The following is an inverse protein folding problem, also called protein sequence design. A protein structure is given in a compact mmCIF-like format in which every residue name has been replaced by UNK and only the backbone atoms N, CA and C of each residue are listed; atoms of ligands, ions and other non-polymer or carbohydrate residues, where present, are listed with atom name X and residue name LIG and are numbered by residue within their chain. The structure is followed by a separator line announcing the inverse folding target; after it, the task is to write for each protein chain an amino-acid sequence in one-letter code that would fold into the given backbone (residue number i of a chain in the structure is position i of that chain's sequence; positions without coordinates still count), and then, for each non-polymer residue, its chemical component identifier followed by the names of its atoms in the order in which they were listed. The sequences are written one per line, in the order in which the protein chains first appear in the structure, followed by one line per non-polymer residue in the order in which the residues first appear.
data_IF_688032706213
#
_entry.id   IF_688032706213
#
_cell.length_a   1.000
_cell.length_b   1.000
_cell.length_c   1.000
_cell.angle_alpha   90.00
_cell.angle_beta   90.00
_cell.angle_gamma   90.00
#
_symmetry.space_group_name_H-M   'P 1'
#
loop_
_entity.id
_entity.type
_entity.pdbx_description
1 polymer ?
#
# COMPACT_ATOMS: atom_id res chain seq x y z
N UNK A 1 0.28 -9.69 -10.06
CA UNK A 1 0.72 -9.66 -8.27
C UNK A 1 -0.96 -9.42 -8.01
N UNK A 2 -1.55 -10.32 -7.80
CA UNK A 2 -3.09 -9.83 -7.61
C UNK A 2 -3.04 -10.01 -5.54
N UNK A 3 -2.52 -8.93 -5.19
CA UNK A 3 -2.32 -9.08 -4.00
C UNK A 3 -4.10 -10.06 -3.25
N UNK A 4 -3.99 -10.90 -3.16
CA UNK A 4 -5.22 -12.10 -2.48
C UNK A 4 -5.59 -11.78 -1.26
N UNK A 5 -5.04 -11.19 -0.63
CA UNK A 5 -4.74 -10.59 1.02
C UNK A 5 -4.38 -8.76 1.81
N UNK A 6 -4.51 -8.30 0.33
CA UNK A 6 -3.72 -6.76 1.18
C UNK A 6 -5.39 -6.09 1.44
N UNK A 7 -6.43 -6.20 0.72
CA UNK A 7 -7.40 -4.98 1.01
C UNK A 7 -8.17 -5.75 2.34
N UNK A 8 -8.49 -7.11 3.09
CA UNK A 8 -8.75 -7.46 4.16
C UNK A 8 -8.28 -6.79 5.24
N UNK A 9 -7.35 -6.49 5.02
CA UNK A 9 -5.78 -5.48 6.50
C UNK A 9 -6.64 -4.41 6.85
N UNK A 10 -6.49 -3.27 5.63
CA UNK A 10 -6.99 -1.90 5.64
C UNK A 10 -8.59 -1.75 6.49
N UNK A 11 -9.43 -3.24 5.95
CA UNK A 11 -11.10 -3.00 6.17
C UNK A 11 -11.23 -3.41 7.96
N UNK A 12 -10.00 -4.07 8.15
CA UNK A 12 -10.23 -4.74 9.71
C UNK A 12 -9.85 -3.39 10.26
N UNK A 13 -8.79 -2.43 10.07
CA UNK A 13 -8.49 -1.82 11.19
C UNK A 13 -9.50 -0.49 11.50
N UNK A 14 -9.94 -0.09 9.63
CA UNK A 14 -11.16 0.50 9.43
C UNK A 14 -12.43 0.33 10.36
N UNK A 15 -12.87 -1.38 10.37
CA UNK A 15 -13.83 -1.77 11.59
C UNK A 15 -13.57 -1.99 12.76
N UNK A 16 -12.55 -2.23 12.73
CA UNK A 16 -12.34 -2.49 14.67
C UNK A 16 -12.32 -0.82 14.43
N UNK A 17 -11.53 0.53 14.10
CA UNK A 17 -11.43 1.44 14.77
C UNK A 17 -12.81 2.28 15.09
N UNK A 18 -13.58 1.66 13.79
CA UNK A 18 -15.17 2.38 14.17
C UNK A 18 -16.01 1.65 15.51
N UNK A 19 -15.78 0.75 15.87
CA UNK A 19 -16.33 -0.20 17.05
C UNK A 19 -15.71 0.14 18.36
N UNK A 20 -14.33 0.54 18.47
CA UNK A 20 -13.67 1.43 19.41
C UNK A 20 -13.86 2.91 19.54
N UNK A 21 -14.68 3.51 18.66
CA UNK A 21 -14.26 4.92 18.67
C UNK A 21 -15.65 5.20 19.73
N UNK A 22 -14.81 6.09 20.67
CA UNK A 22 -15.70 6.30 21.58
C UNK A 22 -15.80 8.38 21.53
N UNK A 23 -17.18 8.68 22.28
CA UNK A 23 -18.12 8.33 22.32
C UNK A 23 -19.39 7.59 21.15
N UNK A 24 -19.03 7.78 20.11
CA UNK A 24 -20.02 7.89 19.23
C UNK A 24 -20.55 6.53 19.17
N UNK A 25 -20.04 5.62 18.28
CA UNK A 25 -19.90 4.02 18.32
C UNK A 25 -19.97 3.31 19.30
N UNK A 26 -18.74 3.39 20.10
CA UNK A 26 -18.50 2.34 21.30
C UNK A 26 -19.61 2.13 22.29
N UNK A 27 -20.65 3.08 22.62
CA UNK A 27 -21.58 2.75 23.69
C UNK A 27 -22.81 1.79 23.02
N UNK A 28 -22.56 1.67 21.92
CA UNK A 28 -23.52 0.56 21.08
C UNK A 28 -23.28 -0.87 20.93
N UNK A 29 -21.92 -1.08 21.75
CA UNK A 29 -21.59 -2.23 21.33
C UNK A 29 -21.03 -2.71 22.38
N UNK A 30 -20.96 -4.21 22.46
CA UNK A 30 -20.93 -5.04 24.19
C UNK A 30 -19.51 -4.27 24.87
N UNK A 31 -19.09 -4.74 25.89
CA UNK A 31 -18.35 -4.50 27.09
C UNK A 31 -17.06 -5.45 25.96
N UNK A 32 -17.23 -6.83 25.91
CA UNK A 32 -16.45 -8.08 25.48
C UNK A 32 -15.99 -7.75 23.76
N UNK A 33 -17.06 -7.18 23.00
CA UNK A 33 -16.94 -7.02 21.47
C UNK A 33 -15.57 -5.53 21.28
N UNK A 34 -15.74 -4.75 22.31
CA UNK A 34 -15.06 -3.48 22.41
C UNK A 34 -13.00 -4.05 22.91
N UNK A 35 -13.06 -4.94 23.58
CA UNK A 35 -11.80 -5.71 23.96
C UNK A 35 -11.26 -6.62 23.21
N UNK A 36 -12.24 -7.08 22.18
CA UNK A 36 -11.61 -8.09 21.08
C UNK A 36 -11.47 -7.01 19.90
N UNK A 37 -12.32 -6.40 20.04
CA UNK A 37 -11.65 -5.09 18.62
C UNK A 37 -10.46 -4.43 18.72
N UNK A 38 -10.13 -3.85 20.14
CA UNK A 38 -9.04 -3.40 20.29
C UNK A 38 -8.15 -4.19 20.15
N UNK A 39 -7.58 -5.19 20.57
CA UNK A 39 -6.77 -6.33 20.52
C UNK A 39 -6.20 -6.56 18.79
N UNK A 40 -7.72 -6.61 18.22
CA UNK A 40 -7.33 -6.64 16.85
C UNK A 40 -6.64 -5.67 15.93
N UNK A 41 -7.38 -4.32 16.64
CA UNK A 41 -6.81 -3.05 15.98
C UNK A 41 -5.49 -2.69 16.53
N UNK A 42 -4.63 -3.19 17.81
CA UNK A 42 -3.44 -3.00 18.12
C UNK A 42 -2.31 -3.79 17.21
N UNK A 43 -2.83 -4.83 16.90
CA UNK A 43 -2.24 -5.84 16.15
C UNK A 43 -2.48 -5.62 14.58
N UNK A 44 -3.34 -5.17 13.80
CA UNK A 44 -3.34 -4.64 12.92
C UNK A 44 -2.51 -3.39 12.97
N UNK A 45 -2.45 -2.55 13.82
CA UNK A 45 -1.82 -1.08 13.60
C UNK A 45 -0.33 -1.50 13.52
N UNK A 46 0.22 -2.53 13.89
CA UNK A 46 1.81 -2.73 14.19
C UNK A 46 2.15 -3.50 13.01
N UNK A 47 1.13 -4.24 12.29
CA UNK A 47 1.42 -4.62 11.06
C UNK A 47 1.48 -3.54 9.78
N UNK A 48 0.78 -2.66 10.03
CA UNK A 48 0.79 -1.55 9.21
C UNK A 48 1.82 -1.10 9.44
N UNK A 49 2.48 -0.95 10.21
CA UNK A 49 3.37 0.04 10.53
C UNK A 49 5.13 -0.97 10.43
N UNK A 50 4.79 -2.27 10.13
CA UNK A 50 5.95 -2.84 9.63
C UNK A 50 5.68 -2.85 7.81
N UNK A 51 4.68 -3.08 7.49
CA UNK A 51 4.48 -2.76 6.14
C UNK A 51 5.24 -1.49 5.28
N UNK A 52 4.76 -0.20 6.14
CA UNK A 52 5.09 0.93 5.73
C UNK A 52 7.05 1.07 5.83
N UNK A 53 7.11 0.13 6.87
CA UNK A 53 9.01 0.71 7.17
C UNK A 53 9.51 -0.72 5.67
N UNK A 54 8.87 -1.83 5.24
CA UNK A 54 9.27 -2.50 4.63
C UNK A 54 9.25 -1.35 3.24
N UNK A 55 8.04 -0.63 2.75
CA UNK A 55 7.52 -0.54 2.05
C UNK A 55 8.63 0.69 1.63
N UNK A 56 8.79 2.13 2.53
CA UNK A 56 9.70 3.08 2.61
C UNK A 56 11.24 2.72 2.74
N UNK A 57 11.61 1.20 2.94
CA UNK A 57 13.00 0.73 2.79
C UNK A 57 13.37 0.08 1.18
N UNK A 58 12.48 -0.16 0.63
CA UNK A 58 12.63 -0.41 -0.80
C UNK A 58 12.28 0.64 -1.75
N UNK A 59 11.49 1.26 -1.51
CA UNK A 59 11.24 3.19 -2.14
C UNK A 59 12.84 3.33 -2.50
N UNK A 60 13.37 3.59 -0.82
CA UNK A 60 14.83 3.83 -0.77
C UNK A 60 15.83 3.04 -1.48
N UNK A 61 16.07 1.72 -1.66
CA UNK A 61 16.95 1.13 -1.70
C UNK A 61 17.04 1.36 -3.22
N UNK A 62 15.84 0.73 -4.15
CA UNK A 62 15.51 1.25 -5.55
C UNK A 62 15.54 2.48 -6.02
N UNK A 63 17.43 3.44 -6.34
CA UNK A 63 17.80 4.71 -6.40
C UNK A 63 16.84 4.89 -7.87
N UNK A 64 16.10 6.02 -7.92
CA UNK A 64 15.21 6.76 -8.84
C UNK A 64 13.56 5.90 -8.55
N UNK A 65 13.42 5.03 -7.94
CA UNK A 65 11.84 5.03 -7.52
C UNK A 65 11.21 5.60 -6.58
N UNK A 66 12.14 7.39 -5.86
CA UNK A 66 11.23 8.42 -5.11
C UNK A 66 10.97 9.23 -6.20
N UNK A 67 11.97 9.71 -6.88
CA UNK A 67 11.74 10.52 -8.52
C UNK A 67 10.73 9.90 -9.40
N UNK A 68 10.36 8.76 -9.43
CA UNK A 68 9.42 7.86 -10.26
C UNK A 68 8.17 8.58 -9.44
N UNK A 69 7.99 8.38 -8.24
CA UNK A 69 6.51 8.36 -7.48
C UNK A 69 6.36 10.23 -7.13
N UNK A 70 7.39 11.02 -7.21
CA UNK A 70 7.40 12.34 -6.84
C UNK A 70 7.46 13.00 -8.29
N UNK A 71 7.96 13.11 -9.18
CA UNK A 71 8.15 13.61 -10.42
C UNK A 71 7.57 13.14 -11.73
N UNK A 72 6.86 11.86 -11.73
CA UNK A 72 6.38 11.18 -12.37
C UNK A 72 6.99 10.28 -13.59
N UNK A 73 8.04 10.88 -13.52
CA UNK A 73 9.11 10.41 -14.87
C UNK A 73 10.40 9.18 -14.01
N UNK A 74 10.92 8.27 -15.48
CA UNK A 74 11.85 7.66 -14.92
C UNK A 74 12.82 7.39 -16.36
N UNK A 75 14.18 7.19 -15.73
CA UNK A 75 14.85 7.39 -16.68
C UNK A 75 14.59 6.05 -17.66
N UNK A 76 15.09 5.81 -18.92
CA UNK A 76 15.21 4.61 -19.92
C UNK A 76 15.61 3.41 -19.55
N UNK A 77 17.47 4.33 -18.75
CA UNK A 77 17.79 2.75 -18.26
C UNK A 77 17.34 2.09 -16.72
N UNK A 78 16.92 3.03 -15.88
CA UNK A 78 16.41 2.01 -14.66
C UNK A 78 14.91 1.46 -15.32
N UNK A 79 13.95 2.07 -16.21
CA UNK A 79 13.05 1.02 -16.97
C UNK A 79 13.29 -0.20 -17.83
N UNK A 80 14.29 -0.17 -18.15
CA UNK A 80 15.03 -1.36 -19.21
C UNK A 80 15.45 -2.21 -18.05
N UNK A 81 16.22 -2.15 -16.81
CA UNK A 81 17.07 -2.55 -15.92
C UNK A 81 15.73 -3.43 -14.60
N UNK A 82 14.71 -1.93 -14.42
CA UNK A 82 14.04 -2.82 -13.51
C UNK A 82 12.62 -3.22 -13.99
N UNK A 83 12.06 -2.79 -15.06
CA UNK A 83 10.98 -2.91 -15.90
C UNK A 83 10.60 -3.34 -17.24
N UNK A 84 11.32 -4.40 -17.65
CA UNK A 84 12.40 -4.60 -19.00
C UNK A 84 11.22 -4.77 -19.70
N UNK A 85 9.70 -5.90 -19.40
CA UNK A 85 8.69 -5.71 -20.15
C UNK A 85 7.57 -4.67 -19.96
N UNK A 86 7.67 -3.63 -19.89
CA UNK A 86 7.10 -2.61 -19.74
C UNK A 86 7.89 -1.25 -20.60
N UNK A 87 9.14 -1.22 -20.23
CA UNK A 87 9.86 -0.35 -21.68
C UNK A 87 9.50 -1.17 -22.76
N UNK A 88 9.60 -2.33 -22.82
CA UNK A 88 9.73 -2.59 -24.29
C UNK A 88 8.10 -1.96 -25.04
N UNK A 89 6.79 -2.33 -24.30
CA UNK A 89 5.28 -2.00 -24.05
C UNK A 89 5.56 -0.65 -24.63
N UNK A 90 5.90 0.51 -23.68
CA UNK A 90 6.23 1.95 -24.22
C UNK A 90 6.80 2.26 -25.51
N UNK A 91 8.04 1.57 -25.66
CA UNK A 91 8.84 2.14 -27.13
C UNK A 91 7.96 1.44 -28.05
N UNK A 92 7.56 0.48 -28.06
CA UNK A 92 6.18 -0.12 -29.70
C UNK A 92 5.55 0.78 -29.48
N UNK A 93 4.74 1.36 -28.20
CA UNK A 93 3.46 2.74 -28.64
C UNK A 93 4.14 3.38 -29.31
N UNK A 94 5.59 4.26 -28.51
CA UNK A 94 5.75 5.16 -29.39
C UNK A 94 5.76 5.12 -30.51
N UNK A 95 6.80 4.04 -31.02
CA UNK A 95 7.00 3.69 -32.50
C UNK A 95 5.68 3.78 -33.51
N UNK A 96 4.74 3.10 -33.45
CA UNK A 96 3.38 3.37 -33.82
C UNK A 96 2.62 4.77 -33.48
N UNK A 97 3.04 5.14 -33.02
CA UNK A 97 2.70 6.61 -32.68
C UNK A 97 3.15 7.88 -33.68
N UNK A 98 4.14 7.51 -34.38
CA UNK A 98 5.34 8.05 -34.96
C UNK A 98 5.06 7.97 -36.72
N UNK A 99 4.35 6.23 -36.84
CA UNK A 99 4.10 6.45 -38.18
C UNK A 99 2.65 6.77 -38.43
#
# INVERSE_FOLDING_TARGET
MRFLGGDYFPVLLLVSGVIIWRPYFAPAFSIPVIRFALMLHSFAAVALIVVIMVHIYAALWVKGTITAMVEGWVTSAWAKKHHPRWYREVRKTTEKKAE
#
